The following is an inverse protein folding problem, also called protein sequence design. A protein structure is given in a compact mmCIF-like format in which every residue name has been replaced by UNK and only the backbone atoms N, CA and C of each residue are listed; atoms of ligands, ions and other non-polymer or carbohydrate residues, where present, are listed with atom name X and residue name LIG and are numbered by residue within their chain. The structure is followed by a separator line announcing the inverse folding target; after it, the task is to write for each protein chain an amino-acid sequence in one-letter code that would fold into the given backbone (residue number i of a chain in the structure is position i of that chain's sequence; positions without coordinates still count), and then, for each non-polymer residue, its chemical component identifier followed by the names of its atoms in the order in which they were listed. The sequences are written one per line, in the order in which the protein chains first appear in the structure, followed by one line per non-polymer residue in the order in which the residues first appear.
data_IF_922382594447
#
_entry.id   IF_922382594447
#
_cell.length_a   1.000
_cell.length_b   1.000
_cell.length_c   1.000
_cell.angle_alpha   90.00
_cell.angle_beta   90.00
_cell.angle_gamma   90.00
#
_symmetry.space_group_name_H-M   'P 1'
#
loop_
_entity.id
_entity.type
_entity.pdbx_description
1 polymer ?
#
# COMPACT_ATOMS: atom_id res chain seq x y z
N UNK A 1 -17.57 24.43 -0.39
CA UNK A 1 -16.44 23.06 -1.30
C UNK A 1 -17.18 21.83 -1.03
N UNK A 2 -18.07 21.20 0.30
CA UNK A 2 -18.59 20.10 0.48
C UNK A 2 -19.67 19.69 -0.80
N UNK A 3 -20.44 20.49 -1.63
CA UNK A 3 -21.40 20.43 -2.36
C UNK A 3 -20.41 20.17 -3.84
N UNK A 4 -19.11 20.30 -3.99
CA UNK A 4 -18.43 20.17 -5.31
C UNK A 4 -18.27 18.85 -5.64
N UNK A 5 -17.68 17.82 -4.54
CA UNK A 5 -16.95 17.02 -4.61
C UNK A 5 -18.13 15.78 -4.45
N UNK A 6 -19.05 15.33 -3.68
CA UNK A 6 -20.10 14.84 -3.48
C UNK A 6 -21.31 15.37 -4.44
N UNK A 7 -21.41 16.15 -5.32
CA UNK A 7 -22.33 16.38 -5.73
C UNK A 7 -22.73 15.43 -7.11
N UNK A 8 -23.66 14.79 -7.66
CA UNK A 8 -23.90 14.06 -8.85
C UNK A 8 -25.46 14.83 -9.02
N UNK A 9 -25.39 15.25 -10.75
CA UNK A 9 -25.83 16.46 -11.06
C UNK A 9 -26.03 15.73 -12.11
N UNK A 10 -27.10 15.08 -13.27
CA UNK A 10 -28.11 14.87 -14.42
C UNK A 10 -27.27 16.03 -15.39
N UNK A 11 -27.19 15.07 -16.74
CA UNK A 11 -26.46 15.91 -17.71
C UNK A 11 -27.77 16.35 -18.77
N UNK A 12 -27.20 17.44 -19.68
CA UNK A 12 -28.28 18.25 -20.08
C UNK A 12 -29.37 16.98 -20.89
N UNK A 13 -29.22 16.25 -21.25
CA UNK A 13 -30.30 15.00 -21.72
C UNK A 13 -29.68 13.69 -21.78
N UNK A 14 -30.38 12.55 -22.21
CA UNK A 14 -30.21 10.99 -21.77
C UNK A 14 -29.35 10.35 -22.85
N UNK A 15 -29.08 10.80 -23.70
CA UNK A 15 -28.03 10.79 -24.88
C UNK A 15 -26.51 11.11 -24.36
N UNK A 16 -26.62 12.41 -23.45
CA UNK A 16 -25.26 12.33 -23.38
C UNK A 16 -24.59 12.04 -21.72
N UNK A 17 -25.97 11.59 -20.89
CA UNK A 17 -25.81 10.57 -19.81
C UNK A 17 -25.53 9.43 -20.26
N UNK A 18 -25.80 8.82 -21.13
CA UNK A 18 -25.42 7.28 -21.71
C UNK A 18 -24.30 7.12 -22.61
N UNK A 19 -23.74 8.53 -23.41
CA UNK A 19 -22.25 8.65 -23.93
C UNK A 19 -21.64 8.62 -22.41
N UNK A 20 -21.63 9.18 -21.54
CA UNK A 20 -20.98 9.80 -20.45
C UNK A 20 -20.96 8.38 -19.95
N UNK A 21 -21.76 7.19 -19.09
CA UNK A 21 -21.52 6.11 -18.92
C UNK A 21 -20.31 5.41 -19.78
N UNK A 22 -20.79 5.14 -20.93
CA UNK A 22 -20.13 4.21 -21.91
C UNK A 22 -18.38 5.11 -21.38
N UNK A 23 -18.11 6.08 -21.21
CA UNK A 23 -16.55 6.80 -21.70
C UNK A 23 -16.65 6.12 -19.71
N UNK A 24 -17.32 6.30 -18.86
CA UNK A 24 -16.82 6.16 -17.73
C UNK A 24 -16.53 4.61 -17.80
N UNK A 25 -17.44 4.32 -17.74
CA UNK A 25 -17.38 2.44 -17.93
C UNK A 25 -16.44 2.21 -18.83
N UNK A 26 -15.98 2.65 -20.13
CA UNK A 26 -14.83 2.11 -20.68
C UNK A 26 -13.47 2.26 -20.19
N UNK A 27 -12.99 3.47 -19.79
CA UNK A 27 -12.13 3.78 -19.03
C UNK A 27 -12.06 3.47 -17.90
N UNK A 28 -12.97 3.81 -16.63
CA UNK A 28 -12.76 2.55 -15.58
C UNK A 28 -12.08 1.27 -15.53
N UNK A 29 -13.14 0.59 -16.39
CA UNK A 29 -12.44 -1.12 -16.21
C UNK A 29 -11.42 -1.18 -17.12
N UNK A 30 -10.95 -0.15 -18.12
CA UNK A 30 -9.67 0.01 -18.86
C UNK A 30 -8.62 0.18 -17.86
N UNK A 31 -8.36 0.74 -16.88
CA UNK A 31 -7.47 1.30 -16.01
C UNK A 31 -7.24 0.00 -15.05
N UNK A 32 -8.76 -0.54 -14.28
CA UNK A 32 -8.87 -1.39 -13.88
C UNK A 32 -7.94 -2.53 -14.04
N UNK A 33 -8.57 -2.92 -15.25
CA UNK A 33 -7.71 -4.29 -16.55
C UNK A 33 -6.67 -4.68 -16.74
N UNK A 34 -6.08 -2.74 -17.43
CA UNK A 34 -4.80 -2.81 -18.08
C UNK A 34 -3.62 -1.97 -17.28
N UNK A 35 -3.56 -1.57 -16.05
CA UNK A 35 -2.58 -0.90 -15.03
C UNK A 35 -3.09 -1.62 -13.79
N UNK A 36 -4.45 -1.86 -12.99
CA UNK A 36 -4.30 -2.26 -11.66
C UNK A 36 -4.51 -4.04 -11.79
N UNK A 37 -5.17 -4.51 -12.35
CA UNK A 37 -5.27 -6.20 -12.36
C UNK A 37 -3.64 -6.38 -12.77
N UNK A 38 -2.74 -6.31 -13.42
CA UNK A 38 -1.71 -6.55 -13.47
C UNK A 38 -0.89 -6.96 -12.56
N UNK A 39 -0.81 -5.56 -12.02
CA UNK A 39 -0.05 -5.08 -10.42
C UNK A 39 -0.39 -6.50 -9.69
N UNK A 40 -2.14 -6.49 -9.37
CA UNK A 40 -2.61 -7.09 -8.34
C UNK A 40 -2.42 -8.50 -8.30
N UNK A 41 -1.90 -8.91 -9.84
CA UNK A 41 -1.94 -10.48 -10.44
C UNK A 41 -0.80 -11.18 -10.10
N UNK A 42 0.03 -10.28 -10.26
CA UNK A 42 1.34 -10.60 -9.09
C UNK A 42 1.06 -10.85 -7.72
N UNK A 43 -0.17 -10.32 -7.28
CA UNK A 43 -0.68 -11.12 -5.68
C UNK A 43 -0.81 -12.40 -6.04
N UNK A 44 -1.55 -13.14 -6.87
CA UNK A 44 -2.12 -14.47 -7.09
C UNK A 44 -1.43 -15.48 -7.84
N UNK A 45 0.07 -15.13 -7.86
CA UNK A 45 1.61 -16.02 -7.86
C UNK A 45 1.69 -16.36 -6.47
N UNK A 46 1.17 -15.56 -6.07
CA UNK A 46 1.30 -15.37 -3.93
C UNK A 46 0.45 -16.26 -3.62
N UNK A 47 0.31 -17.92 -4.10
CA UNK A 47 -0.37 -18.92 -3.48
C UNK A 47 -0.12 -19.69 -2.32
N UNK A 48 1.57 -18.85 -1.79
CA UNK A 48 2.48 -19.39 -0.85
C UNK A 48 2.21 -18.81 0.18
N UNK A 49 1.32 -17.47 0.44
CA UNK A 49 1.33 -17.53 2.18
C UNK A 49 2.28 -16.04 2.31
N UNK A 50 2.45 -15.28 1.28
CA UNK A 50 3.13 -14.07 1.32
C UNK A 50 2.09 -13.09 1.68
N UNK A 51 1.96 -11.92 2.31
CA UNK A 51 0.75 -10.92 2.72
C UNK A 51 0.73 -10.12 0.61
N UNK A 52 -0.66 -9.56 0.73
CA UNK A 52 -0.60 -8.58 -1.06
C UNK A 52 0.17 -7.94 -1.21
N UNK A 53 0.90 -7.52 -1.57
CA UNK A 53 1.39 -6.75 -2.11
C UNK A 53 2.26 -5.84 -3.42
N UNK A 54 2.58 -4.40 -3.69
CA UNK A 54 2.90 -4.07 -4.88
C UNK A 54 4.29 -4.94 -5.52
N UNK A 55 4.39 -4.87 -7.22
CA UNK A 55 5.68 -5.93 -7.40
C UNK A 55 6.95 -4.99 -6.92
N UNK A 56 7.94 -5.59 -7.00
CA UNK A 56 9.00 -4.61 -6.70
C UNK A 56 9.81 -3.83 -7.24
N UNK A 57 9.56 -3.96 -8.57
CA UNK A 57 10.01 -3.38 -9.74
C UNK A 57 9.57 -1.89 -9.42
N UNK A 58 7.94 -1.68 -9.16
CA UNK A 58 7.04 -0.76 -9.00
C UNK A 58 7.56 -0.14 -7.91
N UNK A 59 7.56 -0.62 -6.47
CA UNK A 59 8.02 -0.04 -5.54
C UNK A 59 9.45 0.73 -5.85
N UNK A 60 10.75 0.20 -6.57
CA UNK A 60 11.80 0.96 -6.80
C UNK A 60 11.51 1.86 -7.33
N UNK A 61 10.04 2.03 -8.91
CA UNK A 61 9.93 3.64 -9.45
C UNK A 61 9.03 4.12 -8.74
N UNK A 62 8.46 4.00 -7.80
CA UNK A 62 7.98 5.06 -6.57
C UNK A 62 9.08 5.42 -5.64
N UNK A 63 10.22 4.74 -5.25
CA UNK A 63 10.98 5.11 -4.59
C UNK A 63 12.21 5.83 -5.43
N UNK A 64 12.23 5.36 -6.75
CA UNK A 64 13.05 6.72 -7.75
C UNK A 64 12.37 7.89 -7.64
N UNK A 65 11.35 7.83 -7.75
CA UNK A 65 10.41 9.67 -7.23
C UNK A 65 10.22 10.26 -6.37
N UNK A 66 11.19 9.72 -5.43
CA UNK A 66 11.38 10.29 -3.90
C UNK A 66 10.18 10.25 -2.99
N UNK A 67 9.11 9.34 -3.75
CA UNK A 67 8.13 8.70 -2.36
C UNK A 67 8.51 7.48 -1.43
N UNK A 68 9.32 8.02 -0.97
CA UNK A 68 10.22 7.15 0.66
C UNK A 68 9.39 7.13 1.65
N UNK A 69 8.68 7.90 2.25
CA UNK A 69 7.96 8.73 3.10
C UNK A 69 6.81 8.53 3.29
N UNK A 70 6.00 7.44 4.33
CA UNK A 70 6.02 6.35 5.01
C UNK A 70 6.82 5.11 4.82
N UNK A 71 6.45 5.07 3.25
CA UNK A 71 7.29 4.25 2.81
C UNK A 71 6.91 4.12 1.18
N UNK A 72 7.99 3.63 0.34
CA UNK A 72 8.07 3.20 -1.13
C UNK A 72 6.68 1.78 -1.19
N UNK A 73 7.19 1.34 -0.65
CA UNK A 73 5.86 -0.06 -0.24
C UNK A 73 4.02 0.62 -0.14
N UNK A 74 4.50 1.35 0.55
CA UNK A 74 2.77 2.17 1.24
C UNK A 74 1.89 2.53 -0.04
N UNK A 75 3.10 3.40 -0.65
CA UNK A 75 3.11 4.28 -1.82
C UNK A 75 2.40 3.87 -3.20
N UNK A 76 3.22 2.75 -3.35
CA UNK A 76 3.35 1.40 -4.47
C UNK A 76 1.88 0.96 -4.15
N UNK A 77 1.53 0.66 -2.89
CA UNK A 77 0.58 -0.17 -2.75
C UNK A 77 -0.74 0.70 -3.17
N UNK A 78 -0.97 2.28 -2.62
CA UNK A 78 -1.94 2.81 -2.53
C UNK A 78 -1.94 3.36 -4.19
N UNK A 79 -0.95 3.55 -4.92
CA UNK A 79 -1.12 3.49 -6.77
C UNK A 79 -1.88 2.30 -7.23
N UNK A 80 -1.20 1.48 -6.88
CA UNK A 80 -1.99 0.16 -7.37
C UNK A 80 -3.60 -0.45 -6.91
N UNK A 81 -3.65 -0.56 -6.28
CA UNK A 81 -5.22 0.24 -5.17
C UNK A 81 -6.16 1.00 -6.11
N UNK A 82 -4.98 2.08 -6.51
CA UNK A 82 -6.10 3.35 -6.95
C UNK A 82 -6.45 2.95 -8.43
N UNK A 83 -5.66 2.47 -8.68
CA UNK A 83 -5.30 1.47 -10.32
C UNK A 83 -6.76 0.97 -10.52
N UNK A 84 -6.90 0.11 -9.54
CA UNK A 84 -7.84 -1.29 -9.50
C UNK A 84 -9.12 -0.45 -9.16
N UNK A 85 -9.12 -0.42 -7.70
CA UNK A 85 -10.32 0.29 -7.29
C UNK A 85 -11.08 1.47 -7.80
N UNK A 86 -9.93 2.23 -7.75
CA UNK A 86 -10.19 3.67 -8.38
C UNK A 86 -10.83 3.32 -9.79
N UNK A 87 -10.53 2.41 -10.47
CA UNK A 87 -10.88 1.99 -12.00
C UNK A 87 -12.48 2.15 -11.73
N UNK A 88 -12.54 0.68 -11.24
CA UNK A 88 -14.26 0.51 -10.46
C UNK A 88 -15.18 1.18 -10.13
N UNK A 89 -14.73 1.84 -9.39
CA UNK A 89 -15.52 3.10 -8.69
C UNK A 89 -15.56 3.66 -10.08
N UNK A 90 -14.95 4.31 -10.86
CA UNK A 90 -15.31 5.51 -11.45
C UNK A 90 -16.37 4.75 -13.19
N UNK A 91 -15.72 3.55 -13.16
CA UNK A 91 -16.78 2.45 -13.87
C UNK A 91 -18.25 2.83 -13.65
N UNK A 92 -18.44 2.00 -11.74
CA UNK A 92 -19.52 2.08 -11.60
C UNK A 92 -20.52 3.73 -11.16
N UNK A 93 -19.85 4.55 -11.46
CA UNK A 93 -19.61 5.92 -10.69
C UNK A 93 -20.12 6.15 -8.99
N UNK A 94 -19.43 5.63 -8.66
CA UNK A 94 -19.25 5.66 -7.02
C UNK A 94 -17.94 6.31 -6.53
N UNK A 95 -18.23 7.18 -6.06
CA UNK A 95 -17.02 8.03 -5.16
C UNK A 95 -16.51 8.97 -6.21
N UNK A 96 -16.96 9.15 -7.42
CA UNK A 96 -16.43 9.45 -8.75
C UNK A 96 -15.56 10.60 -9.36
N UNK A 97 -15.52 11.86 -8.51
CA UNK A 97 -14.68 12.69 -7.91
C UNK A 97 -14.03 12.38 -7.27
N UNK A 98 -13.51 11.98 -6.27
CA UNK A 98 -12.22 11.44 -5.81
C UNK A 98 -11.55 10.26 -6.29
N UNK A 99 -11.90 9.35 -6.95
CA UNK A 99 -11.57 8.06 -7.86
C UNK A 99 -10.63 9.34 -8.94
N UNK A 100 -11.96 9.79 -9.52
CA UNK A 100 -11.12 10.32 -10.54
C UNK A 100 -10.06 11.58 -9.86
N UNK A 101 -9.94 11.96 -9.31
CA UNK A 101 -8.74 13.12 -8.63
C UNK A 101 -7.55 12.00 -8.25
N UNK A 102 -7.76 11.01 -7.89
CA UNK A 102 -7.14 10.29 -7.54
C UNK A 102 -6.21 9.49 -8.53
N UNK A 103 -6.80 9.22 -9.79
CA UNK A 103 -6.12 8.79 -10.81
C UNK A 103 -5.60 9.72 -11.87
N UNK A 104 -6.24 10.83 -11.63
CA UNK A 104 -5.57 12.27 -12.56
C UNK A 104 -3.93 12.02 -11.94
N UNK A 105 -4.40 12.17 -10.21
CA UNK A 105 -2.88 12.84 -9.62
C UNK A 105 -2.10 11.85 -10.57
N UNK A 106 -2.11 10.58 -10.19
CA UNK A 106 -1.26 9.37 -10.70
C UNK A 106 -0.59 9.35 -11.89
N UNK A 107 -1.53 9.41 -12.50
CA UNK A 107 -1.37 9.99 -13.96
C UNK A 107 -0.89 10.99 -14.35
N UNK A 108 -0.93 12.00 -13.99
CA UNK A 108 -0.06 13.45 -13.90
C UNK A 108 1.64 13.18 -13.41
N UNK A 109 1.52 12.24 -12.28
CA UNK A 109 3.10 12.26 -11.80
C UNK A 109 3.12 10.88 -12.92
N UNK A 110 3.35 10.22 -13.41
CA UNK A 110 3.74 9.23 -14.42
C UNK A 110 3.68 10.05 -16.09
N UNK A 111 3.04 10.87 -16.53
CA UNK A 111 3.27 11.73 -17.88
C UNK A 111 3.98 12.63 -17.86
N UNK A 112 4.44 13.41 -17.02
CA UNK A 112 4.93 15.00 -16.33
C UNK A 112 6.17 14.64 -15.75
N UNK A 113 6.16 13.85 -14.63
CA UNK A 113 7.54 14.12 -13.44
C UNK A 113 8.37 12.84 -13.68
N UNK A 114 7.78 11.67 -14.05
CA UNK A 114 8.35 10.41 -14.49
C UNK A 114 9.50 10.03 -15.40
N UNK A 115 8.80 10.30 -16.77
CA UNK A 115 9.89 10.50 -17.91
C UNK A 115 10.64 10.95 -18.08
N UNK A 116 11.70 10.57 -18.89
CA UNK A 116 13.42 11.50 -18.96
C UNK A 116 12.80 12.44 -20.01
N UNK A 117 12.13 11.75 -21.08
CA UNK A 117 11.95 13.11 -21.75
C UNK A 117 10.15 14.00 -21.92
N UNK A 118 10.12 14.76 -21.27
CA UNK A 118 8.20 15.14 -20.92
C UNK A 118 8.10 15.83 -21.75
N UNK A 119 7.78 15.46 -23.04
CA UNK A 119 7.25 16.59 -23.71
C UNK A 119 5.92 16.77 -23.40
N UNK A 120 5.31 18.30 -23.04
CA UNK A 120 4.06 18.36 -22.27
C UNK A 120 3.04 18.00 -23.27
N UNK A 121 2.98 17.57 -24.48
CA UNK A 121 1.59 17.30 -25.54
C UNK A 121 2.02 15.79 -26.25
N UNK A 122 3.03 15.25 -26.43
CA UNK A 122 3.21 14.18 -27.12
C UNK A 122 4.10 13.00 -26.22
N UNK A 123 4.54 13.51 -24.92
CA UNK A 123 5.46 12.69 -24.10
C UNK A 123 4.22 11.71 -23.74
N UNK A 124 4.57 10.65 -23.10
CA UNK A 124 3.88 9.47 -22.97
C UNK A 124 2.12 9.39 -23.06
N UNK A 125 1.95 9.81 -24.39
CA UNK A 125 0.76 10.22 -25.21
C UNK A 125 -0.47 9.32 -24.33
N UNK A 126 -0.25 8.17 -24.19
CA UNK A 126 -1.42 7.44 -23.30
C UNK A 126 -1.66 7.56 -21.89
N UNK A 127 -0.83 8.04 -21.08
CA UNK A 127 -1.04 8.45 -20.09
C UNK A 127 -1.27 9.86 -20.16
N UNK A 128 -0.86 10.89 -20.82
CA UNK A 128 -1.23 11.87 -20.65
C UNK A 128 -2.85 12.23 -21.29
N UNK A 129 -3.41 11.05 -22.16
CA UNK A 129 -4.79 11.11 -22.25
C UNK A 129 -5.55 11.05 -21.27
N UNK A 130 -5.47 9.94 -20.70
CA UNK A 130 -6.01 9.00 -19.43
C UNK A 130 -5.99 10.53 -17.92
N UNK A 131 -4.81 10.76 -18.00
CA UNK A 131 -5.06 12.24 -17.09
C UNK A 131 -5.73 13.29 -17.52
N UNK A 132 -5.68 13.70 -18.67
CA UNK A 132 -7.05 14.43 -19.34
C UNK A 132 -8.50 14.14 -19.13
N UNK A 133 -8.90 12.43 -19.32
CA UNK A 133 -9.82 12.15 -19.25
C UNK A 133 -10.41 11.62 -17.78
N UNK A 134 -9.33 11.52 -16.47
CA UNK A 134 -9.67 11.95 -15.29
C UNK A 134 -10.14 13.13 -14.85
N UNK A 135 -9.24 14.33 -15.47
CA UNK A 135 -9.82 15.39 -14.93
C UNK A 135 -10.85 15.91 -15.15
N UNK A 136 -11.32 15.55 -16.75
CA UNK A 136 -12.61 16.07 -16.72
C UNK A 136 -13.94 14.92 -16.21
N UNK A 137 -13.55 13.72 -15.88
CA UNK A 137 -14.25 12.83 -14.76
C UNK A 137 -14.36 13.26 -13.66
N UNK A 138 -13.26 14.08 -13.53
CA UNK A 138 -13.26 15.22 -11.86
C UNK A 138 -14.12 16.32 -11.97
N UNK A 139 -14.15 17.42 -13.16
CA UNK A 139 -14.56 18.27 -13.09
C UNK A 139 -16.31 17.68 -13.08
N UNK A 140 -16.55 16.92 -14.55
CA UNK A 140 -18.06 16.54 -14.39
C UNK A 140 -19.07 16.00 -13.86
N UNK A 141 -17.89 15.20 -12.92
CA UNK A 141 -18.64 14.33 -11.93
C UNK A 141 -19.43 12.93 -12.62
N UNK A 142 -20.51 12.62 -11.74
CA UNK A 142 -20.75 10.92 -11.84
C UNK A 142 -21.84 10.79 -13.00
N UNK A 143 -22.55 11.87 -13.62
CA UNK A 143 -23.97 11.81 -14.17
C UNK A 143 -24.97 10.94 -13.85
N UNK A 144 -26.11 11.05 -14.29
CA UNK A 144 -27.25 10.37 -14.25
C UNK A 144 -27.32 9.03 -13.98
N UNK A 145 -26.47 8.19 -14.60
CA UNK A 145 -26.49 6.75 -14.81
C UNK A 145 -24.82 6.17 -13.96
N UNK A 146 -25.13 6.56 -12.67
CA UNK A 146 -24.15 6.61 -11.53
C UNK A 146 -24.75 5.93 -10.11
N UNK A 147 -24.22 5.11 -9.08
CA UNK A 147 -24.42 5.01 -7.87
C UNK A 147 -24.27 6.55 -7.23
N UNK A 148 -23.43 7.32 -7.24
CA UNK A 148 -23.31 8.62 -6.64
C UNK A 148 -24.60 9.80 -6.80
N UNK A 149 -25.22 9.32 -8.11
CA UNK A 149 -26.96 9.94 -8.59
C UNK A 149 -28.02 9.05 -7.97
N UNK A 150 -27.92 7.81 -7.71
CA UNK A 150 -28.87 7.02 -7.11
C UNK A 150 -28.83 7.34 -5.38
N UNK A 151 -27.96 7.32 -5.29
CA UNK A 151 -27.45 7.10 -3.36
C UNK A 151 -28.23 8.52 -2.88
N UNK A 152 -27.71 9.23 -3.90
CA UNK A 152 -28.01 11.26 -3.67
C UNK A 152 -29.02 11.35 -3.77
N UNK A 153 -29.95 10.69 -4.45
CA UNK A 153 -31.56 11.00 -4.96
C UNK A 153 -32.06 10.26 -3.86
N UNK A 154 -31.97 9.46 -3.51
CA UNK A 154 -32.50 8.34 -2.42
C UNK A 154 -32.09 9.21 -1.04
N UNK A 155 -31.21 9.93 -0.60
CA UNK A 155 -31.10 10.75 0.75
C UNK A 155 -32.02 11.73 0.44
N UNK A 156 -32.13 12.50 -0.40
CA UNK A 156 -32.63 13.64 -1.06
C UNK A 156 -34.35 13.22 -0.77
N UNK A 157 -34.83 12.08 -1.38
CA UNK A 157 -36.66 11.48 -1.12
C UNK A 157 -36.83 11.12 0.09
N UNK A 158 -35.60 10.78 1.08
CA UNK A 158 -36.00 10.06 2.81
C UNK A 158 -35.92 11.71 3.42
N UNK A 159 -35.21 12.64 3.12
CA UNK A 159 -35.17 14.31 3.99
C UNK A 159 -36.56 14.63 4.04
N UNK A 160 -37.67 14.71 3.45
CA UNK A 160 -38.91 15.55 3.56
C UNK A 160 -39.84 14.26 4.57
N UNK A 161 -39.34 12.96 4.54
CA UNK A 161 -40.16 12.22 5.42
C UNK A 161 -39.69 11.96 6.52
N UNK A 162 -37.96 12.06 6.90
CA UNK A 162 -37.44 12.07 8.15
C UNK A 162 -37.56 13.54 8.98
N UNK A 163 -37.88 14.53 8.04
CA UNK A 163 -37.79 15.85 8.69
C UNK A 163 -39.31 16.37 9.64
N UNK A 164 -40.46 15.14 8.35
CA UNK A 164 -41.75 15.31 9.30
C UNK A 164 -41.95 14.38 10.40
N UNK A 165 -41.00 13.27 10.72
CA UNK A 165 -40.71 12.48 11.66
C UNK A 165 -40.04 12.52 13.06
N UNK A 166 -38.73 13.35 12.69
CA UNK A 166 -37.90 12.95 14.33
C UNK A 166 -37.72 15.00 14.49
N UNK A 167 -38.16 14.98 15.73
CA UNK A 167 -37.34 15.70 16.62
C UNK A 167 -36.52 14.43 17.03
N UNK A 168 -35.31 15.54 17.31
CA UNK A 168 -34.20 14.72 17.69
C UNK A 168 -33.28 13.79 17.35
N UNK A 169 -33.07 12.99 15.90
CA UNK A 169 -32.18 12.41 15.86
C UNK A 169 -30.66 12.52 14.87
N UNK A 170 -29.71 12.20 14.94
CA UNK A 170 -29.09 12.69 14.29
C UNK A 170 -28.95 12.21 12.94
N UNK A 171 -28.31 13.19 12.17
CA UNK A 171 -28.58 12.76 11.04
C UNK A 171 -27.91 11.68 10.08
N UNK A 172 -28.24 10.93 9.07
CA UNK A 172 -27.74 9.79 8.36
C UNK A 172 -26.32 10.11 7.61
N UNK A 173 -25.65 11.42 7.61
CA UNK A 173 -24.21 11.14 7.45
C UNK A 173 -23.14 10.34 8.24
N UNK A 174 -23.39 10.19 9.09
CA UNK A 174 -22.95 9.15 10.21
C UNK A 174 -22.41 7.89 9.60
N UNK A 175 -23.46 6.66 9.14
CA UNK A 175 -23.09 5.86 8.10
C UNK A 175 -22.38 5.72 7.27
N UNK A 176 -22.42 6.97 6.41
CA UNK A 176 -21.64 7.11 4.64
C UNK A 176 -20.42 7.39 5.45
N UNK A 177 -19.60 7.99 6.54
CA UNK A 177 -19.00 8.57 7.22
C UNK A 177 -18.17 7.19 7.86
N UNK A 178 -18.91 5.56 8.67
CA UNK A 178 -18.70 4.83 9.18
C UNK A 178 -17.79 4.13 7.90
N UNK A 179 -18.30 3.70 6.96
CA UNK A 179 -18.04 3.14 5.21
C UNK A 179 -16.83 3.67 4.89
N UNK A 180 -16.47 5.20 4.79
CA UNK A 180 -15.42 5.56 4.65
C UNK A 180 -14.30 5.50 5.66
N UNK A 181 -14.68 5.58 6.75
CA UNK A 181 -13.73 5.09 7.84
C UNK A 181 -13.05 3.84 7.83
N UNK A 182 -14.24 2.86 7.42
CA UNK A 182 -13.91 1.65 7.31
C UNK A 182 -12.93 1.07 6.46
N UNK A 183 -12.73 1.71 5.16
CA UNK A 183 -11.95 1.69 4.10
C UNK A 183 -10.74 2.44 4.35
N UNK A 184 -10.15 3.50 5.22
CA UNK A 184 -9.59 4.04 5.71
C UNK A 184 -8.27 3.66 6.83
N UNK A 185 -9.50 2.93 7.61
CA UNK A 185 -8.80 1.89 8.80
C UNK A 185 -8.18 0.70 7.91
N UNK A 186 -8.81 -0.02 6.89
CA UNK A 186 -8.13 -0.89 6.37
C UNK A 186 -6.97 -0.90 5.66
N UNK A 187 -6.64 0.42 5.21
CA UNK A 187 -5.62 1.54 4.93
C UNK A 187 -4.40 1.66 5.56
N UNK A 188 -5.08 1.78 7.26
CA UNK A 188 -3.77 2.17 7.86
C UNK A 188 -3.63 0.75 8.84
N UNK A 189 -3.62 -0.11 8.47
CA UNK A 189 -3.51 -1.99 8.95
C UNK A 189 -1.88 -2.14 8.36
N UNK A 190 -1.56 -1.18 7.77
CA UNK A 190 -0.23 -1.99 6.70
C UNK A 190 1.03 -0.71 7.03
N UNK A 191 0.96 -0.12 8.19
CA UNK A 191 2.13 0.65 8.77
C UNK A 191 3.16 -0.54 8.98
N UNK A 192 4.38 -0.83 8.50
CA UNK A 192 5.78 -1.04 8.86
C UNK A 192 6.40 -2.87 9.17
N UNK A 193 5.90 -3.60 8.22
CA UNK A 193 6.08 -5.08 8.26
C UNK A 193 7.45 -4.75 6.40
N UNK A 194 8.82 -5.25 6.99
CA UNK A 194 9.45 -5.38 5.95
C UNK A 194 9.67 -6.91 6.22
N UNK A 195 10.15 -7.76 4.70
CA UNK A 195 10.07 -8.93 4.22
C UNK A 195 11.80 -8.96 4.06
N UNK A 196 12.33 -9.99 4.38
CA UNK A 196 13.95 -9.75 3.41
C UNK A 196 14.41 -11.52 3.47
N UNK A 197 14.54 -11.69 2.11
CA UNK A 197 15.22 -13.29 2.54
C UNK A 197 16.33 -12.79 2.28
N UNK A 198 17.26 -13.02 3.54
CA UNK A 198 18.77 -13.14 4.20
C UNK A 198 19.37 -14.21 4.06
N UNK A 199 20.76 -13.93 3.54
CA UNK A 199 21.90 -14.54 2.99
C UNK A 199 22.55 -14.55 4.26
N UNK A 200 23.31 -15.27 4.97
CA UNK A 200 24.39 -14.95 5.93
C UNK A 200 25.70 -16.09 5.38
N UNK A 201 26.65 -15.46 4.90
CA UNK A 201 28.06 -16.09 4.34
C UNK A 201 28.78 -17.06 5.83
N UNK A 202 29.27 -18.31 5.35
CA UNK A 202 29.90 -19.01 6.57
C UNK A 202 30.39 -18.06 7.37
N UNK A 203 30.34 -18.33 8.50
CA UNK A 203 31.55 -17.87 10.01
C UNK A 203 30.90 -16.12 10.32
N UNK A 204 29.44 -15.64 9.62
CA UNK A 204 29.21 -14.59 9.85
C UNK A 204 27.79 -14.25 10.59
N UNK A 205 27.70 -13.15 11.04
CA UNK A 205 26.39 -12.79 11.59
C UNK A 205 26.13 -11.29 10.95
N UNK A 206 24.77 -11.49 10.90
CA UNK A 206 23.36 -9.91 10.58
C UNK A 206 22.84 -10.03 11.76
N UNK A 207 23.28 -8.06 11.95
CA UNK A 207 22.51 -7.78 13.03
C UNK A 207 21.71 -6.42 12.67
N UNK A 208 20.31 -7.01 13.07
CA UNK A 208 19.06 -6.26 12.99
C UNK A 208 18.40 -4.95 14.18
N UNK A 209 18.82 -3.95 13.98
CA UNK A 209 18.25 -2.92 15.07
C UNK A 209 19.57 -2.46 16.25
N UNK A 210 18.88 -1.93 16.79
CA UNK A 210 20.07 -1.53 18.42
C UNK A 210 19.86 -0.20 18.78
N UNK A 211 19.20 0.71 17.72
CA UNK A 211 19.26 2.04 17.52
C UNK A 211 17.88 2.80 17.73
N UNK A 212 16.54 1.34 17.43
CA UNK A 212 15.32 2.10 17.49
C UNK A 212 14.83 2.23 18.68
N UNK A 213 13.95 3.40 19.05
CA UNK A 213 13.01 3.63 20.06
C UNK A 213 12.03 2.60 20.53
N UNK A 214 11.45 2.36 19.83
CA UNK A 214 10.03 0.98 20.17
C UNK A 214 10.66 -0.58 20.04
N UNK A 215 9.44 -1.48 20.35
CA UNK A 215 9.84 -2.89 19.89
C UNK A 215 9.60 -3.14 18.67
N UNK A 216 10.30 -4.46 18.01
CA UNK A 216 10.13 -4.86 16.81
C UNK A 216 9.68 -6.38 17.24
N UNK A 217 9.43 -6.94 15.97
CA UNK A 217 8.90 -8.66 16.18
C UNK A 217 10.18 -8.93 14.93
N UNK A 218 10.48 -10.05 14.83
CA UNK A 218 11.05 -10.75 13.67
C UNK A 218 10.68 -12.17 13.80
N UNK A 219 9.91 -12.71 12.79
CA UNK A 219 9.39 -13.84 11.99
C UNK A 219 10.40 -14.64 11.32
N UNK A 220 10.71 -15.35 11.56
CA UNK A 220 11.80 -15.96 11.25
C UNK A 220 11.76 -17.47 10.35
N UNK A 221 11.88 -17.69 9.17
CA UNK A 221 11.78 -19.35 8.48
C UNK A 221 13.26 -19.45 8.06
N UNK A 222 13.61 -20.62 8.79
CA UNK A 222 14.67 -21.07 7.83
C UNK A 222 14.75 -21.74 6.70
N UNK A 223 15.18 -21.06 5.69
CA UNK A 223 14.77 -21.85 4.19
C UNK A 223 16.45 -22.92 3.91
N UNK A 224 17.55 -22.43 4.38
CA UNK A 224 18.74 -22.86 4.14
C UNK A 224 18.56 -24.52 5.09
N UNK A 225 20.06 -25.11 4.22
CA UNK A 225 20.47 -26.39 4.76
C UNK A 225 21.13 -26.46 6.61
N UNK A 226 21.65 -25.06 6.50
CA UNK A 226 22.47 -24.97 8.25
C UNK A 226 21.37 -24.44 9.29
N UNK A 227 21.72 -25.05 10.58
CA UNK A 227 20.97 -24.39 11.25
C UNK A 227 21.40 -22.62 11.93
N UNK A 228 20.44 -21.99 11.81
CA UNK A 228 20.48 -20.17 12.67
C UNK A 228 20.30 -19.94 14.20
N UNK A 229 20.96 -19.63 14.69
CA UNK A 229 21.04 -19.16 15.69
C UNK A 229 20.26 -17.53 15.95
N UNK A 230 19.26 -17.72 16.75
CA UNK A 230 18.88 -15.69 16.61
C UNK A 230 18.92 -15.79 18.31
N UNK A 231 19.77 -14.17 18.82
CA UNK A 231 20.27 -13.96 19.96
C UNK A 231 19.30 -12.69 19.94
N UNK A 232 19.54 -12.13 21.40
CA UNK A 232 19.34 -10.54 21.47
C UNK A 232 20.66 -10.34 21.90
N UNK A 233 21.06 -8.42 21.76
CA UNK A 233 22.12 -7.70 21.99
C UNK A 233 21.15 -6.33 22.92
N UNK A 234 21.05 -6.60 24.24
CA UNK A 234 20.52 -5.57 24.69
C UNK A 234 21.68 -4.33 24.85
N UNK A 235 20.67 -2.51 24.78
CA UNK A 235 21.41 -1.75 25.15
C UNK A 235 22.58 -1.69 25.87
N UNK A 236 22.10 -2.72 27.06
CA UNK A 236 22.83 -2.41 28.31
C UNK A 236 24.24 -3.13 28.06
N UNK A 237 24.40 -3.97 26.51
CA UNK A 237 25.41 -4.87 26.49
C UNK A 237 24.70 -6.72 27.07
N UNK A 238 25.61 -7.67 26.54
CA UNK A 238 25.59 -9.03 26.60
C UNK A 238 24.75 -9.42 25.20
N UNK A 239 25.33 -11.05 25.44
CA UNK A 239 24.25 -11.41 24.07
C UNK A 239 23.70 -12.38 25.11
N UNK A 240 22.15 -12.28 24.80
CA UNK A 240 21.06 -13.68 24.78
C UNK A 240 20.68 -14.58 24.07
N UNK A 241 20.85 -15.69 24.29
CA UNK A 241 19.86 -16.79 23.50
C UNK A 241 18.78 -16.53 23.23
N UNK A 242 17.86 -16.74 22.35
CA UNK A 242 16.89 -16.20 22.00
C UNK A 242 15.97 -17.85 21.30
N UNK A 243 16.83 -18.28 20.48
CA UNK A 243 16.07 -20.02 19.71
C UNK A 243 17.24 -20.45 18.74
N UNK A 244 17.22 -21.11 18.28
CA UNK A 244 18.18 -21.80 17.35
C UNK A 244 17.16 -22.45 16.36
N UNK A 245 17.24 -22.25 15.29
CA UNK A 245 16.41 -22.21 14.25
C UNK A 245 16.99 -24.08 12.98
N UNK A 246 16.68 -24.61 13.21
CA UNK A 246 16.82 -25.83 12.07
C UNK A 246 16.33 -25.54 11.02
N UNK A 247 16.90 -25.78 9.80
CA UNK A 247 16.30 -26.00 8.43
C UNK A 247 14.57 -26.40 8.34
N UNK A 248 14.10 -25.27 7.88
CA UNK A 248 12.44 -25.43 7.80
C UNK A 248 11.70 -25.44 9.08
N UNK A 249 12.60 -24.98 10.05
CA UNK A 249 11.81 -24.43 11.27
C UNK A 249 11.68 -23.16 11.39
N UNK A 250 10.38 -22.53 11.61
CA UNK A 250 10.02 -21.21 11.62
C UNK A 250 9.88 -20.74 13.40
N UNK A 251 10.18 -19.58 14.09
CA UNK A 251 9.59 -19.03 15.18
C UNK A 251 9.45 -17.60 14.89
N UNK A 252 8.86 -16.87 15.89
CA UNK A 252 8.39 -15.60 15.90
C UNK A 252 8.89 -15.06 17.20
N UNK A 253 9.97 -14.10 17.41
CA UNK A 253 10.31 -13.23 18.28
C UNK A 253 10.75 -12.06 18.40
N UNK A 254 10.38 -11.60 19.49
CA UNK A 254 10.07 -10.31 19.65
C UNK A 254 11.03 -9.61 20.46
N UNK A 255 11.49 -8.39 19.95
CA UNK A 255 13.03 -7.50 20.22
C UNK A 255 12.60 -6.48 21.20
N UNK A 256 13.13 -5.76 22.43
CA UNK A 256 12.96 -4.85 22.74
C UNK A 256 13.52 -3.60 22.43
N UNK A 257 13.51 -2.49 23.14
CA UNK A 257 13.65 -0.77 22.27
C UNK A 257 15.30 -0.83 21.95
N UNK A 258 15.65 -0.27 21.29
CA UNK A 258 17.29 -0.41 21.73
C UNK A 258 18.05 -1.61 21.71
N UNK A 259 17.78 -2.59 21.45
CA UNK A 259 18.30 -4.10 21.41
C UNK A 259 18.29 -4.29 19.93
N UNK A 260 19.26 -5.11 19.71
CA UNK A 260 19.74 -5.44 18.24
C UNK A 260 19.37 -6.99 18.52
N UNK A 261 18.73 -7.86 17.34
CA UNK A 261 18.57 -9.33 16.80
C UNK A 261 19.85 -9.62 16.44
N UNK A 262 20.72 -10.47 16.43
CA UNK A 262 22.00 -11.36 15.97
C UNK A 262 21.26 -12.71 15.46
N UNK A 263 21.71 -12.74 14.40
CA UNK A 263 21.34 -13.90 13.42
C UNK A 263 22.72 -14.47 13.21
N UNK A 264 23.16 -15.95 13.94
CA UNK A 264 24.45 -16.29 13.37
C UNK A 264 24.50 -17.06 12.68
N UNK A 265 25.37 -17.49 11.43
CA UNK A 265 25.40 -18.73 10.78
C UNK A 265 26.82 -19.43 11.46
N UNK A 266 26.80 -20.42 12.24
CA UNK A 266 27.81 -21.39 12.89
C UNK A 266 28.38 -22.17 12.12
N UNK A 267 28.04 -22.16 10.68
CA UNK A 267 28.60 -22.99 9.48
C UNK A 267 29.66 -22.28 9.14
N UNK A 268 30.78 -22.96 8.77
CA UNK A 268 32.47 -22.52 8.49
C UNK A 268 32.22 -22.77 6.84
N UNK A 269 31.25 -23.65 6.25
CA UNK A 269 31.38 -24.06 4.96
C UNK A 269 30.02 -23.92 3.87
N UNK A 270 29.30 -23.17 4.26
CA UNK A 270 27.38 -23.39 4.06
C UNK A 270 27.04 -22.01 4.48
N UNK A 271 26.34 -21.55 3.66
CA UNK A 271 25.50 -19.91 3.76
C UNK A 271 23.88 -20.14 4.34
N UNK A 272 23.79 -19.54 5.21
CA UNK A 272 22.14 -19.59 5.61
C UNK A 272 21.41 -18.92 4.86
N UNK A 273 20.31 -19.46 4.95
CA UNK A 273 18.57 -18.29 4.01
C UNK A 273 18.13 -18.77 4.86
N UNK A 274 17.28 -17.45 5.53
CA UNK A 274 16.38 -16.77 6.25
C UNK A 274 15.26 -15.69 5.21
N UNK A 275 14.07 -16.14 5.76
CA UNK A 275 12.74 -15.54 5.31
C UNK A 275 12.66 -15.06 6.66
N UNK A 276 12.65 -13.42 6.86
CA UNK A 276 12.69 -12.54 7.60
C UNK A 276 11.22 -11.88 7.13
N UNK A 277 10.74 -11.65 8.48
CA UNK A 277 9.19 -10.69 8.41
C UNK A 277 9.62 -9.82 9.49
N UNK A 278 9.48 -9.03 9.64
CA UNK A 278 10.26 -8.04 10.53
C UNK A 278 8.89 -6.95 10.41
N UNK A 279 8.05 -6.74 12.04
CA UNK A 279 7.37 -6.01 12.26
C UNK A 279 7.43 -5.13 13.49
N UNK A 280 7.19 -3.92 12.91
CA UNK A 280 7.11 -2.56 13.76
C UNK A 280 8.39 -1.98 14.03
N UNK A 281 9.37 -1.61 13.42
CA UNK A 281 10.71 -0.89 13.87
C UNK A 281 11.11 0.40 12.74
N UNK A 282 10.84 1.61 13.23
CA UNK A 282 11.13 2.81 12.63
C UNK A 282 13.13 3.06 13.12
N UNK A 283 13.95 3.37 11.77
CA UNK A 283 15.38 3.52 12.52
C UNK A 283 16.25 1.80 12.83
N UNK A 284 15.38 1.23 11.90
CA UNK A 284 16.43 -0.82 12.72
C UNK A 284 17.54 -0.38 11.62
N UNK A 285 19.06 -0.45 11.65
CA UNK A 285 20.20 -0.71 11.00
C UNK A 285 20.12 -1.88 10.68
N UNK A 286 20.74 -2.00 10.10
CA UNK A 286 21.04 -3.48 9.67
C UNK A 286 22.76 -3.67 9.32
N UNK A 287 23.58 -4.30 9.66
CA UNK A 287 25.03 -4.99 9.34
C UNK A 287 25.58 -6.07 9.56
N UNK A 288 26.03 -6.49 8.67
CA UNK A 288 26.77 -7.71 8.73
C UNK A 288 28.27 -8.08 9.47
N UNK A 289 28.91 -8.85 10.47
CA UNK A 289 29.69 -8.87 11.30
C UNK A 289 30.09 -10.11 11.32
N UNK A 290 31.34 -10.62 11.44
CA UNK A 290 32.13 -11.73 11.77
C UNK A 290 31.59 -12.05 13.12
N UNK A 291 31.74 -13.51 13.07
CA UNK A 291 31.10 -14.24 14.50
C UNK A 291 32.21 -13.64 15.08
N UNK A 292 31.98 -12.86 16.30
CA UNK A 292 32.65 -12.65 17.52
C UNK A 292 33.27 -11.34 17.51
N UNK A 293 32.78 -10.23 16.78
CA UNK A 293 33.24 -9.09 16.74
C UNK A 293 32.37 -8.31 18.13
N UNK A 294 32.91 -7.25 18.57
CA UNK A 294 32.31 -6.20 19.58
C UNK A 294 32.29 -4.97 18.67
N UNK A 295 30.69 -4.28 18.60
CA UNK A 295 31.60 -2.97 18.12
C UNK A 295 32.14 -2.09 19.22
N UNK A 296 33.48 -1.10 19.19
CA UNK A 296 33.59 -0.69 20.16
C UNK A 296 32.73 0.48 20.22
N UNK A 297 31.98 0.92 21.61
CA UNK A 297 31.28 1.99 21.49
C UNK A 297 32.22 3.63 21.52
N UNK A 298 30.93 3.87 20.22
CA UNK A 298 32.02 4.94 20.21
C UNK A 298 30.78 6.68 21.56
#
# INVERSE_FOLDING_TARGET
MKKLLFSAAALPTRAIDAAWLLFRLHLGLSIADGAGLPKLTNLAAVANAQVPGPPDWFVQQVAGLGFTFPSPYFWAGAAVWGEFAGGLLIALGLFTRWSGLQLAFQFFVVAFLWYEDPSPITGMYYQQLLFWAFMVITAVGPGRYSLDYYIGRRAAAAEPVAAAQLGNRQPAWAAGAAVVCALLIAFNSWAGTVHSDLFIEPGKQFVLGGSQEGTFKVEALNKGKVPVEIKERPRGGGIFGKATLQPGARASLRFTAGSAAVLVNSSTNQQANLALTITRGEGLSMTSEPVGQRQKAE
#
